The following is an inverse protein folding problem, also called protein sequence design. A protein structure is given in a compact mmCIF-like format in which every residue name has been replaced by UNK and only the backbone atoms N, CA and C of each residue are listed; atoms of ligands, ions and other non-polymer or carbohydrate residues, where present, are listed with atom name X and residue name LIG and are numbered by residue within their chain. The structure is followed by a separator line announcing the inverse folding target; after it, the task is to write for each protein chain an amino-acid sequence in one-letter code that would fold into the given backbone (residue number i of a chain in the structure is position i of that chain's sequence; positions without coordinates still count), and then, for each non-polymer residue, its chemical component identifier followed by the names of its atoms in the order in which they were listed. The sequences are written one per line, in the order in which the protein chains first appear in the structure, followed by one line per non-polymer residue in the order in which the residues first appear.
data_IF_196793199676
#
_entry.id   IF_196793199676
#
_cell.length_a   1.000
_cell.length_b   1.000
_cell.length_c   1.000
_cell.angle_alpha   90.00
_cell.angle_beta   90.00
_cell.angle_gamma   90.00
#
_symmetry.space_group_name_H-M   'P 1'
#
loop_
_entity.id
_entity.type
_entity.pdbx_description
1 polymer ?
#
# COMPACT_ATOMS: atom_id res chain seq x y z
N UNK A 1 -0.21 -19.38 -6.94
CA UNK A 1 0.17 -18.12 -7.45
C UNK A 1 1.56 -17.92 -6.84
N UNK A 2 2.53 -17.91 -7.82
CA UNK A 2 3.96 -17.44 -7.54
C UNK A 2 3.70 -15.89 -7.35
N UNK A 3 4.86 -15.37 -5.97
CA UNK A 3 5.26 -14.05 -6.10
C UNK A 3 5.17 -12.92 -7.16
N UNK A 4 6.05 -14.26 -7.91
CA UNK A 4 5.85 -13.26 -9.48
C UNK A 4 5.00 -13.06 -10.30
N UNK A 5 4.59 -14.24 -10.30
CA UNK A 5 2.76 -13.63 -11.11
C UNK A 5 2.03 -12.57 -9.98
N UNK A 6 1.94 -12.96 -8.95
CA UNK A 6 1.07 -12.15 -8.63
C UNK A 6 1.73 -10.77 -8.48
N UNK A 7 2.67 -10.80 -8.49
CA UNK A 7 3.64 -9.10 -8.86
C UNK A 7 3.01 -8.58 -10.17
N UNK A 8 3.19 -9.64 -11.57
CA UNK A 8 2.79 -9.48 -12.73
C UNK A 8 1.40 -8.71 -12.52
N UNK A 9 0.52 -9.56 -12.13
CA UNK A 9 -0.84 -9.51 -12.00
C UNK A 9 -1.41 -8.06 -11.44
N UNK A 10 -0.62 -7.30 -10.11
CA UNK A 10 -0.69 -5.96 -9.39
C UNK A 10 -0.02 -5.31 -10.32
N UNK A 11 1.25 -5.33 -11.17
CA UNK A 11 1.42 -4.21 -12.40
C UNK A 11 0.17 -3.86 -13.08
N UNK A 12 -0.16 -5.03 -13.64
CA UNK A 12 -1.56 -4.75 -14.99
C UNK A 12 -2.71 -4.28 -14.20
N UNK A 13 -2.96 -4.40 -13.28
CA UNK A 13 -4.21 -3.81 -12.42
C UNK A 13 -3.65 -2.47 -12.14
N UNK A 14 -2.75 -1.91 -11.71
CA UNK A 14 -2.43 -1.08 -11.49
C UNK A 14 -1.91 0.47 -12.36
N UNK A 15 -1.74 -0.28 -13.62
CA UNK A 15 -0.85 0.35 -14.52
C UNK A 15 -1.54 1.60 -15.10
N UNK A 16 -2.71 1.31 -15.38
CA UNK A 16 -4.03 2.06 -15.70
C UNK A 16 -4.48 3.26 -14.62
N UNK A 17 -4.13 2.82 -13.44
CA UNK A 17 -4.47 4.21 -12.64
C UNK A 17 -2.92 4.71 -12.69
N UNK A 18 -2.26 4.30 -12.32
CA UNK A 18 -1.02 4.97 -12.09
C UNK A 18 -0.71 6.09 -13.77
N UNK A 19 -0.84 5.64 -14.53
CA UNK A 19 -1.00 6.47 -15.95
C UNK A 19 -1.89 7.97 -15.51
N UNK A 20 -3.03 7.56 -14.98
CA UNK A 20 -3.39 8.56 -15.06
C UNK A 20 -3.76 9.33 -14.16
N UNK A 21 -2.53 8.79 -12.55
CA UNK A 21 -1.73 9.53 -12.11
C UNK A 21 -1.06 10.39 -12.56
N UNK A 22 0.21 10.16 -13.64
CA UNK A 22 1.05 10.77 -14.09
C UNK A 22 0.69 11.45 -15.13
N UNK A 23 -0.19 11.49 -16.07
CA UNK A 23 -0.83 12.93 -17.03
C UNK A 23 -1.98 13.44 -16.33
N UNK A 24 -2.39 13.14 -15.36
CA UNK A 24 -3.91 14.15 -14.48
C UNK A 24 -3.60 14.65 -13.20
N UNK A 25 -4.48 14.86 -12.49
CA UNK A 25 -4.74 15.49 -11.33
C UNK A 25 -5.08 14.26 -9.69
N UNK A 26 -4.91 12.90 -10.60
CA UNK A 26 -5.13 11.97 -9.66
C UNK A 26 -4.31 11.76 -8.91
N UNK A 27 -4.39 11.03 -7.48
CA UNK A 27 -3.03 10.36 -7.04
C UNK A 27 -3.62 9.09 -6.23
N UNK A 28 -3.03 7.78 -6.15
CA UNK A 28 -2.84 6.68 -5.94
C UNK A 28 -1.64 6.37 -5.18
N UNK A 29 -2.68 5.67 -3.97
CA UNK A 29 -1.58 4.26 -3.20
C UNK A 29 -2.72 3.26 -3.05
N UNK A 30 -2.11 2.08 -3.54
CA UNK A 30 -2.33 0.68 -3.37
C UNK A 30 -1.28 0.29 -2.99
N UNK A 31 -1.10 -1.33 -2.14
CA UNK A 31 -0.43 -2.15 -1.19
C UNK A 31 -1.25 -3.71 -1.43
N UNK A 32 -0.34 -4.20 -2.29
CA UNK A 32 -0.77 -5.63 -2.16
C UNK A 32 0.47 -6.55 -1.02
N UNK A 33 -0.41 -7.70 -0.66
CA UNK A 33 0.47 -8.38 0.38
C UNK A 33 0.38 -9.57 -0.65
N UNK A 34 1.49 -10.61 -0.52
CA UNK A 34 1.26 -11.96 -0.99
C UNK A 34 1.98 -12.98 -0.45
N UNK A 35 1.51 -14.31 -0.41
CA UNK A 35 1.96 -15.62 0.31
C UNK A 35 2.11 -16.82 -0.92
N UNK A 36 2.81 -17.38 -1.41
CA UNK A 36 2.53 -18.54 -2.50
C UNK A 36 1.39 -19.94 -1.65
N UNK A 37 1.67 -19.82 -0.45
CA UNK A 37 1.04 -20.62 -0.15
C UNK A 37 0.63 -20.61 1.90
N UNK A 38 -0.12 -21.08 2.18
CA UNK A 38 -0.47 -21.40 4.04
C UNK A 38 0.65 -21.52 4.72
N UNK A 39 1.45 -22.04 4.38
CA UNK A 39 2.81 -22.54 5.30
C UNK A 39 4.37 -21.86 5.26
N UNK A 40 3.76 -21.02 4.41
CA UNK A 40 5.33 -20.04 3.52
C UNK A 40 5.38 -18.92 4.70
N UNK A 41 6.37 -18.66 5.35
CA UNK A 41 6.47 -17.56 6.13
C UNK A 41 6.78 -15.93 5.59
N UNK A 42 7.34 -16.50 4.24
CA UNK A 42 7.55 -15.10 3.45
C UNK A 42 6.47 -14.60 2.72
N UNK A 43 6.28 -13.18 2.78
CA UNK A 43 5.74 -12.23 1.99
C UNK A 43 5.90 -11.46 1.44
N UNK A 44 5.51 -11.19 -0.12
CA UNK A 44 5.95 -10.47 -0.53
C UNK A 44 5.01 -9.37 -0.99
N UNK A 45 5.14 -8.18 -0.44
CA UNK A 45 4.78 -6.49 -0.49
C UNK A 45 4.87 -6.28 -1.69
N UNK A 46 4.02 -5.62 -2.55
CA UNK A 46 4.15 -4.70 -3.88
C UNK A 46 3.07 -3.31 -3.65
N UNK A 47 3.71 -2.15 -3.96
CA UNK A 47 3.33 -1.27 -3.67
C UNK A 47 3.22 -0.59 -4.56
N UNK A 48 2.70 0.65 -5.47
CA UNK A 48 1.98 1.74 -6.12
C UNK A 48 1.71 2.81 -5.81
N UNK A 49 2.81 3.64 -5.95
CA UNK A 49 2.42 5.11 -5.31
C UNK A 49 3.10 5.87 -6.31
N UNK A 50 1.58 6.52 -6.76
CA UNK A 50 2.12 7.69 -7.46
C UNK A 50 0.82 8.95 -7.47
N UNK A 51 1.86 10.52 -7.43
CA UNK A 51 0.89 11.59 -7.76
C UNK A 51 1.06 12.57 -6.46
N UNK A 52 0.21 13.23 -5.63
CA UNK A 52 0.51 14.29 -4.49
C UNK A 52 1.05 13.45 -2.83
N UNK A 53 1.69 13.57 -2.40
CA UNK A 53 1.71 13.15 -1.00
C UNK A 53 1.03 13.54 0.18
N UNK A 54 1.01 14.84 0.00
CA UNK A 54 -0.28 15.69 0.73
C UNK A 54 -1.75 14.77 0.34
N UNK A 55 -1.78 15.10 -0.52
CA UNK A 55 -3.32 14.82 -0.75
C UNK A 55 -3.69 12.94 -0.62
N UNK A 56 -3.08 12.30 -1.17
CA UNK A 56 -2.81 10.72 -0.60
C UNK A 56 -2.48 11.16 1.35
N UNK A 57 -1.97 11.77 2.13
CA UNK A 57 -1.82 11.84 3.47
C UNK A 57 -3.43 12.29 3.94
N UNK A 58 -3.73 13.21 3.44
CA UNK A 58 -4.75 13.73 3.94
C UNK A 58 -6.20 12.85 3.93
N UNK A 59 -6.24 11.79 2.74
CA UNK A 59 -6.75 10.69 2.16
C UNK A 59 -6.58 9.43 3.20
N UNK A 60 -5.71 9.51 3.38
CA UNK A 60 -5.70 7.89 4.52
C UNK A 60 -5.78 8.64 5.84
N UNK A 61 -5.68 9.68 6.30
CA UNK A 61 -6.26 10.82 7.54
C UNK A 61 -7.81 10.35 7.73
N UNK A 62 -8.50 11.17 6.75
CA UNK A 62 -10.17 10.89 6.35
C UNK A 62 -10.61 9.20 6.32
N UNK A 63 -9.50 8.01 6.25
CA UNK A 63 -10.29 6.60 6.11
C UNK A 63 -9.99 6.17 7.50
N UNK A 64 -9.13 6.97 8.45
CA UNK A 64 -8.80 6.50 9.49
C UNK A 64 -9.79 7.20 10.48
N UNK A 65 -10.58 8.28 10.14
CA UNK A 65 -11.97 7.82 11.32
C UNK A 65 -12.54 7.28 11.18
N UNK A 66 -13.29 6.86 9.76
CA UNK A 66 -14.45 6.44 9.24
C UNK A 66 -14.00 4.53 9.22
N UNK A 67 -12.85 4.07 9.48
CA UNK A 67 -12.28 2.65 9.49
C UNK A 67 -11.51 2.34 10.42
N UNK A 68 -12.06 2.14 11.59
CA UNK A 68 -11.09 1.61 12.78
C UNK A 68 -10.16 0.91 12.59
N UNK A 69 -10.47 -0.27 11.55
CA UNK A 69 -9.30 -1.30 11.48
C UNK A 69 -8.14 -0.72 10.44
N UNK A 70 -8.56 0.29 9.66
CA UNK A 70 -7.17 0.98 8.70
C UNK A 70 -6.78 2.06 9.68
N UNK A 71 -7.14 2.62 10.54
CA UNK A 71 -6.62 3.59 11.61
C UNK A 71 -5.55 2.57 12.35
N UNK A 72 -5.88 1.16 12.62
CA UNK A 72 -5.21 0.65 13.65
C UNK A 72 -3.98 -0.27 12.76
N UNK A 73 -4.14 -0.43 11.35
CA UNK A 73 -3.17 -0.68 10.99
C UNK A 73 -2.16 0.74 10.37
N UNK A 74 -2.34 1.66 10.35
CA UNK A 74 -1.51 2.92 10.11
C UNK A 74 -0.97 3.56 11.50
N UNK A 75 -1.63 3.14 12.30
CA UNK A 75 -1.06 3.49 14.01
C UNK A 75 0.00 2.25 14.25
N UNK A 76 -0.26 1.17 13.78
CA UNK A 76 0.92 0.34 14.17
C UNK A 76 2.16 0.21 13.62
N UNK A 77 1.95 0.83 12.10
CA UNK A 77 3.22 1.22 11.16
C UNK A 77 3.71 2.04 12.28
N UNK A 78 3.63 2.99 11.84
CA UNK A 78 3.69 4.29 13.01
C UNK A 78 4.64 3.96 14.04
N UNK A 79 3.93 2.95 14.63
CA UNK A 79 4.65 2.25 16.54
C UNK A 79 5.87 1.56 15.83
N UNK A 80 5.79 0.81 14.74
CA UNK A 80 7.05 -0.10 14.17
C UNK A 80 8.25 0.83 14.13
N UNK A 81 7.71 2.19 13.05
CA UNK A 81 9.32 2.83 13.06
C UNK A 81 9.63 3.74 14.39
N UNK A 82 8.58 4.18 14.82
CA UNK A 82 9.57 4.70 16.38
C UNK A 82 10.08 3.75 17.16
N UNK A 83 9.76 2.55 17.33
CA UNK A 83 10.35 1.76 17.68
C UNK A 83 12.01 1.18 17.48
N UNK A 84 11.96 0.92 15.89
CA UNK A 84 13.34 0.65 15.34
C UNK A 84 13.71 1.83 15.37
N UNK A 85 13.54 3.54 15.30
CA UNK A 85 14.50 4.40 14.95
C UNK A 85 14.88 4.46 16.26
N UNK A 86 14.81 4.09 17.33
CA UNK A 86 15.33 4.12 18.83
C UNK A 86 16.80 3.43 19.50
N UNK A 87 16.25 1.92 18.09
CA UNK A 87 17.27 0.87 18.31
C UNK A 87 18.55 1.05 17.59
#
# INVERSE_FOLDING_TARGET
MTHEEFKQKFDRTTAEYALGAMVGEDSIMMIALHKENKDDDSVSCNVCLTGDPVKITHALYTIMQDKPKTKAIIMGAAVLEAIKSKM
#
